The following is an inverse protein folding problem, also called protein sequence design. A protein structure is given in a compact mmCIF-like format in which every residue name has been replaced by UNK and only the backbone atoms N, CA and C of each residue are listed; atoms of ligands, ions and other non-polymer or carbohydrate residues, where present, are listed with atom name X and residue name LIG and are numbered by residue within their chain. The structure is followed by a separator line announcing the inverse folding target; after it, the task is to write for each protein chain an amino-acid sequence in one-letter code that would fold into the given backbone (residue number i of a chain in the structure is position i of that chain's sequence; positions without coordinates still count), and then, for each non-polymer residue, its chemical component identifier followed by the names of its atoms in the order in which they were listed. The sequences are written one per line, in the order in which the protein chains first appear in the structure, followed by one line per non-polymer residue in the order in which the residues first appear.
data_IF_129375685740
#
_entry.id   IF_129375685740
#
_cell.length_a   1.000
_cell.length_b   1.000
_cell.length_c   1.000
_cell.angle_alpha   90.00
_cell.angle_beta   90.00
_cell.angle_gamma   90.00
#
_symmetry.space_group_name_H-M   'P 1'
#
loop_
_entity.id
_entity.type
_entity.pdbx_description
1 polymer ?
#
# COMPACT_ATOMS: atom_id res chain seq x y z
N UNK A 1 13.88 0.05 -3.87
CA UNK A 1 13.37 0.73 -3.02
C UNK A 1 12.21 0.00 -2.92
N UNK A 2 11.82 0.04 -1.21
CA UNK A 2 10.44 -0.64 -1.45
C UNK A 2 9.44 0.35 -0.66
N UNK A 3 8.26 0.60 -0.75
CA UNK A 3 7.33 2.00 -0.55
C UNK A 3 6.14 0.86 0.08
N UNK A 4 6.42 0.78 2.17
CA UNK A 4 4.94 -0.29 2.14
C UNK A 4 3.83 1.27 2.69
N UNK A 5 3.02 0.57 2.17
CA UNK A 5 1.66 1.40 2.70
C UNK A 5 0.71 0.76 3.34
N UNK A 6 0.60 1.36 4.21
CA UNK A 6 -0.39 1.26 5.85
C UNK A 6 -1.80 1.96 6.21
N UNK A 7 -2.79 1.74 6.42
CA UNK A 7 -3.97 1.92 6.82
C UNK A 7 -4.94 1.23 6.45
N UNK A 8 -6.19 1.84 7.44
CA UNK A 8 -7.79 1.45 7.15
C UNK A 8 -8.07 1.24 6.14
N UNK A 9 -9.12 0.80 5.62
CA UNK A 9 -10.11 0.57 4.71
C UNK A 9 -10.49 1.70 4.26
N UNK A 10 -10.93 2.13 3.06
CA UNK A 10 -11.51 3.73 2.43
C UNK A 10 -10.40 4.84 3.13
N UNK A 11 -9.18 4.68 3.42
CA UNK A 11 -8.30 5.54 3.43
C UNK A 11 -7.15 6.52 2.14
N UNK A 12 -7.87 5.51 0.80
CA UNK A 12 -7.18 5.86 0.09
C UNK A 12 -5.90 5.22 -0.53
N UNK A 13 -5.47 4.48 0.25
CA UNK A 13 -4.42 3.61 -0.06
C UNK A 13 -3.69 3.19 -1.40
N UNK A 14 -5.00 2.79 -1.57
CA UNK A 14 -5.08 1.84 -3.36
C UNK A 14 -4.82 2.57 -4.24
N UNK A 15 -5.86 3.88 -3.87
CA UNK A 15 -5.76 5.66 -4.92
C UNK A 15 -4.15 5.84 -5.23
N UNK A 16 -3.59 6.09 -3.64
CA UNK A 16 -2.40 6.65 -4.15
C UNK A 16 -1.24 5.27 -4.55
N UNK A 17 -1.29 3.98 -4.29
CA UNK A 17 -0.63 3.04 -4.69
C UNK A 17 -0.45 3.06 -6.00
N UNK A 18 -1.73 2.72 -6.52
CA UNK A 18 -1.54 3.00 -8.29
C UNK A 18 -1.02 4.14 -8.87
N UNK A 19 -0.85 5.47 -7.94
CA UNK A 19 -1.17 6.81 -8.57
C UNK A 19 0.71 6.93 -8.91
N UNK A 20 1.41 6.27 -7.57
CA UNK A 20 3.07 6.35 -7.04
C UNK A 20 3.44 5.32 -8.08
N UNK A 21 2.70 3.84 -8.35
CA UNK A 21 3.42 3.28 -9.05
C UNK A 21 3.01 3.68 -10.92
N UNK A 22 2.41 4.36 -11.14
CA UNK A 22 2.40 5.02 -12.66
C UNK A 22 3.10 6.24 -12.80
N UNK A 23 3.43 7.30 -11.54
CA UNK A 23 4.68 7.72 -11.78
C UNK A 23 6.13 7.85 -11.78
N UNK A 24 6.46 6.75 -10.86
CA UNK A 24 7.56 6.12 -10.93
C UNK A 24 8.22 5.21 -10.97
N UNK A 25 7.21 4.57 -12.75
CA UNK A 25 7.50 2.99 -12.72
C UNK A 25 7.27 1.85 -12.19
N UNK A 26 6.83 1.94 -10.95
CA UNK A 26 7.09 1.08 -9.78
C UNK A 26 6.35 -0.01 -10.00
N UNK A 27 6.54 -1.19 -9.80
CA UNK A 27 6.04 -2.56 -9.63
C UNK A 27 4.98 -2.14 -8.32
N UNK A 28 3.51 -2.41 -8.81
CA UNK A 28 2.70 -2.43 -7.63
C UNK A 28 1.89 -3.91 -7.46
N UNK A 29 2.50 -4.38 -5.44
CA UNK A 29 1.99 -5.68 -5.41
C UNK A 29 1.00 -5.21 -4.34
N UNK A 30 -0.30 -5.74 -4.76
CA UNK A 30 -1.50 -5.33 -3.63
C UNK A 30 -1.93 -6.87 -3.08
N UNK A 31 -1.81 -6.77 -1.91
CA UNK A 31 -2.51 -8.55 -1.23
C UNK A 31 -3.67 -8.38 -1.07
N UNK A 32 -4.56 -7.64 -1.16
CA UNK A 32 -5.85 -7.95 -1.48
C UNK A 32 -6.23 -8.58 -2.84
N UNK A 33 -5.30 -8.58 -3.96
CA UNK A 33 -5.30 -8.80 -5.27
C UNK A 33 -5.03 -10.29 -5.15
N UNK A 34 -3.92 -10.86 -4.26
CA UNK A 34 -3.31 -11.86 -4.10
C UNK A 34 -4.27 -12.91 -3.32
N UNK A 35 -4.74 -12.16 -2.03
CA UNK A 35 -5.47 -12.92 -1.31
C UNK A 35 -6.84 -13.26 -1.77
N UNK A 36 -7.51 -12.11 -2.93
CA UNK A 36 -9.13 -12.88 -3.21
C UNK A 36 -8.67 -13.84 -4.61
N UNK A 37 -7.93 -13.95 -5.20
CA UNK A 37 -7.10 -15.16 -6.66
C UNK A 37 -6.97 -16.32 -5.48
N UNK A 38 -6.55 -16.36 -4.15
CA UNK A 38 -6.09 -17.61 -3.63
C UNK A 38 -7.92 -18.37 -3.11
N UNK A 39 -8.30 -17.63 -2.35
CA UNK A 39 -9.80 -17.83 -2.34
C UNK A 39 -10.65 -18.55 -3.41
N UNK A 40 -10.55 -17.49 -4.83
CA UNK A 40 -11.58 -18.03 -6.13
C UNK A 40 -10.90 -19.27 -6.20
N UNK A 41 -9.54 -19.60 -6.13
CA UNK A 41 -8.72 -21.22 -6.19
C UNK A 41 -9.13 -22.11 -5.15
N UNK A 42 -10.35 -21.62 -4.03
CA UNK A 42 -10.66 -22.34 -3.15
C UNK A 42 -9.56 -23.17 -1.97
N UNK A 43 -8.37 -22.22 -2.45
CA UNK A 43 -7.28 -22.45 -0.90
C UNK A 43 -7.83 -21.64 -0.14
N UNK A 44 -7.49 -22.12 1.36
CA UNK A 44 -7.79 -21.61 2.74
C UNK A 44 -6.46 -20.34 2.84
N UNK A 45 -6.81 -18.83 3.10
CA UNK A 45 -5.72 -17.70 2.52
C UNK A 45 -4.49 -17.57 3.66
N UNK A 46 -5.10 -17.64 4.62
CA UNK A 46 -4.23 -18.14 5.81
C UNK A 46 -2.89 -17.00 5.79
N UNK A 47 -1.71 -16.77 6.45
CA UNK A 47 -0.61 -16.07 5.77
C UNK A 47 -0.60 -15.77 4.54
N UNK A 48 -1.00 -16.46 3.26
CA UNK A 48 -0.16 -16.78 2.23
C UNK A 48 -0.26 -15.73 1.62
N UNK A 49 -1.33 -15.09 1.70
CA UNK A 49 -1.14 -13.28 0.92
C UNK A 49 -0.30 -12.70 1.12
N UNK A 50 0.33 -12.47 2.33
CA UNK A 50 1.32 -11.80 2.51
C UNK A 50 2.88 -12.62 2.05
N UNK A 51 2.80 -13.63 2.39
CA UNK A 51 3.93 -14.31 1.56
C UNK A 51 3.81 -14.56 0.49
N UNK A 52 3.22 -14.39 -0.67
CA UNK A 52 2.90 -14.47 -1.98
C UNK A 52 3.89 -12.71 -2.22
N UNK A 53 2.73 -12.01 -1.13
CA UNK A 53 2.91 -10.75 -1.66
C UNK A 53 4.83 -9.96 -1.47
N UNK A 54 4.99 -10.64 -0.64
CA UNK A 54 6.32 -10.54 0.17
C UNK A 54 7.48 -10.86 -0.94
N UNK A 55 7.03 -12.63 -1.81
CA UNK A 55 8.01 -13.18 -3.12
C UNK A 55 8.28 -12.29 -3.99
N UNK A 56 7.07 -11.69 -4.44
CA UNK A 56 6.64 -11.11 -5.54
C UNK A 56 7.66 -9.73 -5.55
N UNK A 57 7.58 -9.52 -4.37
CA UNK A 57 7.87 -8.29 -4.21
C UNK A 57 9.20 -7.83 -3.87
N UNK A 58 10.11 -9.16 -3.62
CA UNK A 58 11.66 -9.63 -3.19
C UNK A 58 12.25 -10.01 -4.78
N UNK A 59 11.48 -10.26 -5.70
CA UNK A 59 11.84 -11.04 -7.06
C UNK A 59 12.03 -9.34 -7.94
N UNK A 60 11.01 -8.51 -7.46
CA UNK A 60 10.75 -7.27 -8.38
C UNK A 60 11.96 -6.17 -7.96
N UNK A 61 12.19 -6.37 -6.46
CA UNK A 61 13.73 -5.75 -6.14
C UNK A 61 14.81 -5.93 -6.36
N UNK A 62 14.89 -7.52 -6.44
CA UNK A 62 16.36 -7.96 -6.94
C UNK A 62 16.48 -7.50 -8.36
N UNK A 63 15.56 -7.37 -9.29
CA UNK A 63 15.91 -6.89 -10.47
C UNK A 63 15.60 -5.25 -10.59
N UNK A 64 16.04 -4.52 -9.78
CA UNK A 64 16.31 -2.98 -9.44
C UNK A 64 15.16 -2.22 -9.52
N UNK A 65 13.84 -2.96 -9.38
CA UNK A 65 12.31 -1.76 -9.55
C UNK A 65 12.29 -1.18 -8.11
N UNK A 66 11.32 -0.55 -8.38
CA UNK A 66 10.80 0.51 -6.99
C UNK A 66 9.47 -0.58 -7.20
N UNK A 67 9.22 -1.19 -5.58
CA UNK A 67 8.00 -1.58 -5.34
C UNK A 67 7.07 -0.81 -4.59
N UNK A 68 5.84 -1.18 -4.72
CA UNK A 68 5.14 -0.30 -3.68
C UNK A 68 3.64 -1.72 -3.73
N UNK A 69 3.90 -1.95 -2.05
CA UNK A 69 3.49 -2.72 -1.23
C UNK A 69 1.91 -1.90 -0.66
N UNK A 70 0.67 -2.30 -1.16
CA UNK A 70 -0.98 -2.18 -1.34
C UNK A 70 -1.34 -3.25 -0.23
N UNK A 71 -1.30 -3.06 1.39
CA UNK A 71 -1.66 -3.73 2.37
C UNK A 71 -2.64 -2.96 3.45
N UNK A 72 -3.09 -3.95 4.64
CA UNK A 72 -3.88 -2.93 5.89
C UNK A 72 -2.74 -2.63 6.11
N UNK A 73 -1.84 -3.70 6.65
CA UNK A 73 -0.37 -3.85 7.01
C UNK A 73 -0.65 -2.67 9.03
N UNK A 74 -2.04 -3.14 9.39
CA UNK A 74 -2.15 -3.06 11.08
C UNK A 74 -1.22 -3.43 11.50
N UNK A 75 -0.93 -5.05 11.53
CA UNK A 75 -0.19 -5.55 12.81
C UNK A 75 1.21 -5.54 12.07
N UNK A 76 1.77 -5.16 13.67
CA UNK A 76 3.43 -5.08 13.30
C UNK A 76 4.25 -6.34 13.08
N UNK A 77 3.57 -7.53 12.52
CA UNK A 77 4.48 -8.86 11.89
C UNK A 77 3.88 -8.58 10.63
N UNK A 78 2.93 -7.98 10.08
CA UNK A 78 2.98 -8.02 8.92
C UNK A 78 3.87 -6.65 8.03
N UNK A 79 4.16 -5.76 9.41
CA UNK A 79 5.19 -4.42 8.57
C UNK A 79 6.50 -4.64 8.83
N UNK A 80 6.94 -5.84 9.46
CA UNK A 80 8.15 -6.34 10.00
C UNK A 80 8.74 -7.18 8.49
N UNK A 81 7.27 -8.24 8.17
CA UNK A 81 7.40 -8.98 7.18
C UNK A 81 8.24 -8.05 5.79
N UNK A 82 7.66 -6.99 6.00
CA UNK A 82 7.93 -5.97 4.68
C UNK A 82 9.43 -5.51 4.66
N UNK A 83 9.43 -5.07 5.74
CA UNK A 83 10.97 -4.88 6.06
C UNK A 83 11.85 -5.37 6.21
N UNK A 84 11.82 -6.85 6.63
CA UNK A 84 12.68 -7.96 5.97
C UNK A 84 12.78 -8.06 4.86
N UNK A 85 12.07 -7.81 3.83
CA UNK A 85 11.90 -8.25 2.15
C UNK A 85 13.46 -7.08 2.04
N UNK A 86 12.90 -5.86 2.55
CA UNK A 86 13.85 -4.62 1.78
C UNK A 86 15.33 -5.03 2.37
N UNK A 87 15.37 -5.14 3.91
CA UNK A 87 16.91 -5.90 4.30
C UNK A 87 17.11 -7.09 3.92
N UNK A 88 17.01 -8.23 3.57
CA UNK A 88 17.43 -9.07 2.29
C UNK A 88 18.05 -8.59 1.41
N UNK A 89 16.95 -7.71 0.85
CA UNK A 89 17.82 -7.07 -0.61
C UNK A 89 18.72 -6.29 -0.72
N UNK A 90 18.48 -5.30 0.70
CA UNK A 90 19.71 -4.45 0.27
C UNK A 90 19.22 -2.86 -0.06
N UNK A 91 18.28 -2.85 0.06
CA UNK A 91 17.30 -1.77 -0.44
C UNK A 91 16.42 -0.69 0.52
N UNK A 92 16.68 0.78 0.39
CA UNK A 92 16.09 1.53 1.31
C UNK A 92 14.35 0.81 1.51
N UNK A 93 13.45 0.92 2.71
CA UNK A 93 12.26 0.86 2.87
C UNK A 93 11.86 2.36 3.18
N UNK A 94 10.69 2.60 2.71
CA UNK A 94 9.72 3.44 3.26
C UNK A 94 8.07 3.26 3.59
N UNK A 95 8.12 3.08 5.70
CA UNK A 95 6.51 2.87 5.43
C UNK A 95 5.43 4.03 5.61
N UNK A 96 4.49 4.43 5.31
CA UNK A 96 3.61 5.33 4.92
C UNK A 96 2.41 4.84 5.47
N UNK A 97 1.80 5.31 6.82
CA UNK A 97 0.38 5.55 7.16
C UNK A 97 -0.39 6.38 6.08
N UNK A 98 -0.95 6.33 5.64
CA UNK A 98 -1.89 6.59 4.99
C UNK A 98 -3.39 6.53 5.68
N UNK A 99 -3.70 8.18 6.17
CA UNK A 99 -5.06 8.04 6.74
C UNK A 99 -6.10 8.80 6.33
N UNK A 100 -7.36 8.92 6.45
CA UNK A 100 -8.26 9.66 5.94
C UNK A 100 -8.65 10.35 7.31
N UNK A 101 -8.13 11.84 7.84
CA UNK A 101 -8.82 12.60 9.33
C UNK A 101 -9.72 12.83 9.78
N UNK A 102 -10.67 13.41 8.06
CA UNK A 102 -11.82 13.44 8.47
C UNK A 102 -12.86 12.27 8.78
N UNK A 103 -13.49 12.12 9.84
CA UNK A 103 -14.75 10.74 9.39
C UNK A 103 -15.71 10.72 9.18
N UNK A 104 -16.15 11.77 8.79
CA UNK A 104 -17.33 11.95 7.83
C UNK A 104 -16.88 11.65 6.24
N UNK A 105 -15.64 11.92 6.16
CA UNK A 105 -15.81 11.52 4.59
C UNK A 105 -14.75 10.23 4.68
N UNK A 106 -14.32 9.62 5.85
CA UNK A 106 -13.39 8.43 5.86
C UNK A 106 -14.58 7.58 5.50
N UNK A 107 -16.14 7.55 6.55
CA UNK A 107 -17.12 6.88 6.26
C UNK A 107 -17.83 6.52 5.12
N UNK A 108 -17.77 7.95 4.55
CA UNK A 108 -18.49 7.73 3.15
C UNK A 108 -17.86 7.18 2.07
N UNK A 109 -16.26 7.18 2.35
CA UNK A 109 -15.47 6.41 1.36
C UNK A 109 -15.77 4.94 1.74
N UNK A 110 -15.55 4.39 2.60
CA UNK A 110 -15.97 2.93 3.10
C UNK A 110 -17.11 2.35 2.92
N UNK A 111 -18.36 3.18 2.55
CA UNK A 111 -19.40 2.42 2.40
C UNK A 111 -19.80 2.68 1.00
N UNK A 112 -19.04 3.62 0.23
CA UNK A 112 -20.01 3.69 -1.49
C UNK A 112 -18.71 3.28 -2.40
N UNK A 113 -17.37 3.56 -1.90
CA UNK A 113 -16.17 2.70 -2.75
C UNK A 113 -16.72 1.15 -3.35
N UNK A 114 -16.36 1.20 -4.68
CA UNK A 114 -16.76 0.12 -5.44
C UNK A 114 -15.19 -0.56 -5.55
N UNK A 115 -15.17 -2.21 -5.26
CA UNK A 115 -14.07 -2.79 -5.76
C UNK A 115 -13.89 -3.00 -6.99
N UNK A 116 -12.46 -2.71 -7.39
CA UNK A 116 -11.80 -3.39 -8.40
C UNK A 116 -11.29 -4.46 -8.35
N UNK A 117 -11.26 -4.97 -7.63
CA UNK A 117 -10.90 -6.47 -7.31
C UNK A 117 -12.30 -7.28 -7.33
N UNK A 118 -12.56 -8.59 -8.75
CA UNK A 118 -14.08 -8.93 -8.39
C UNK A 118 -13.92 -9.84 -7.47
N UNK A 119 -15.65 -10.28 -6.51
CA UNK A 119 -15.39 -11.20 -5.98
C UNK A 119 -14.99 -10.66 -4.11
N UNK A 120 -14.40 -9.57 -4.03
CA UNK A 120 -13.56 -8.97 -3.18
C UNK A 120 -14.71 -8.37 -2.16
N UNK A 121 -15.09 -9.00 -0.86
CA UNK A 121 -15.86 -8.75 0.22
C UNK A 121 -15.19 -7.86 0.61
N UNK A 122 -15.68 -6.28 0.82
CA UNK A 122 -15.21 -5.22 1.38
C UNK A 122 -15.74 -5.03 2.76
N UNK A 123 -15.00 -4.75 3.98
CA UNK A 123 -15.60 -4.46 5.47
C UNK A 123 -16.51 -3.00 5.23
N UNK A 124 -17.76 -3.09 6.12
CA UNK A 124 -18.59 -2.17 5.88
C UNK A 124 -17.76 -0.53 7.20
N UNK A 125 -18.02 0.72 7.64
CA UNK A 125 -17.37 1.07 8.74
C UNK A 125 -17.45 0.65 9.87
N UNK A 126 -18.68 -0.12 10.69
CA UNK A 126 -18.23 -0.96 11.65
C UNK A 126 -17.47 -1.82 11.95
N UNK A 127 -17.25 -2.37 10.88
CA UNK A 127 -15.93 -3.12 11.09
C UNK A 127 -14.35 -2.55 10.58
N UNK A 128 -14.55 -1.07 9.87
CA UNK A 128 -13.47 -0.58 9.73
C UNK A 128 -12.90 0.35 11.29
N UNK A 129 -13.66 0.74 11.62
CA UNK A 129 -13.53 1.63 12.64
C UNK A 129 -13.11 0.79 13.82
N UNK A 130 -13.43 -0.26 13.98
CA UNK A 130 -13.30 -1.12 15.16
C UNK A 130 -11.75 -2.15 14.68
N UNK A 131 -11.16 -2.18 13.80
CA UNK A 131 -9.93 -2.55 13.01
C UNK A 131 -8.38 -2.25 14.16
N UNK A 132 -8.21 -3.14 14.87
CA UNK A 132 -6.95 -3.18 15.66
C UNK A 132 -5.71 -2.37 14.52
N UNK A 133 -5.21 -1.67 14.81
CA UNK A 133 -3.54 -0.87 14.69
C UNK A 133 -3.02 -1.02 15.45
N UNK A 134 -1.91 -1.69 15.27
CA UNK A 134 -0.70 -1.68 16.15
C UNK A 134 0.04 -0.56 16.44
N UNK A 135 0.62 -0.09 17.16
CA UNK A 135 1.79 1.22 17.23
C UNK A 135 2.78 0.62 16.46
N UNK A 136 3.25 1.73 16.27
CA UNK A 136 4.85 1.94 14.94
C UNK A 136 5.84 1.92 15.85
N UNK A 137 6.03 0.58 14.72
CA UNK A 137 7.98 0.43 16.10
C UNK A 137 8.71 1.38 15.33
N UNK A 138 8.63 2.14 14.34
CA UNK A 138 9.24 2.96 13.72
C UNK A 138 8.17 4.32 13.19
N UNK A 139 8.57 5.28 13.19
CA UNK A 139 8.36 6.55 12.87
C UNK A 139 7.53 6.51 11.32
N UNK A 140 6.39 6.09 10.53
CA UNK A 140 5.92 6.36 9.48
C UNK A 140 5.94 7.64 8.63
N UNK A 141 6.40 7.88 7.38
CA UNK A 141 5.90 9.01 7.20
C UNK A 141 3.94 8.96 7.13
N UNK A 142 3.42 9.88 7.63
CA UNK A 142 2.00 10.11 7.70
C UNK A 142 1.62 11.16 7.01
N UNK A 143 1.06 10.28 6.01
CA UNK A 143 -0.34 10.80 4.62
C UNK A 143 -1.17 10.93 5.08
N UNK A 144 -2.09 12.33 5.26
CA UNK A 144 -3.39 12.59 4.86
C UNK A 144 -4.18 12.52 4.09
N UNK A 145 -5.13 11.94 3.28
CA UNK A 145 -6.14 11.97 2.33
C UNK A 145 -7.31 12.65 2.53
N UNK A 146 -7.32 13.51 3.67
CA UNK A 146 -8.54 14.19 3.77
C UNK A 146 -8.52 15.64 3.01
N UNK A 147 -10.19 15.91 2.19
CA UNK A 147 -10.23 17.17 1.56
C UNK A 147 -8.67 16.99 -0.16
N UNK A 148 -8.38 16.26 0.06
CA UNK A 148 -6.68 16.51 -0.79
C UNK A 148 -7.16 15.50 -2.21
N UNK A 149 -6.72 15.63 -3.23
CA UNK A 149 -7.41 14.96 -4.64
C UNK A 149 -5.85 14.16 -4.60
N UNK A 150 -5.85 12.70 -5.51
CA UNK A 150 -5.21 11.74 -5.55
C UNK A 150 -3.66 12.02 -6.01
N UNK A 151 -3.55 12.96 -7.13
CA UNK A 151 -2.61 13.88 -7.60
C UNK A 151 -1.90 14.57 -6.64
N UNK A 152 -2.67 15.83 -5.99
CA UNK A 152 -1.93 16.32 -4.81
C UNK A 152 -0.82 15.79 -4.26
N UNK A 153 -1.75 14.27 -3.19
CA UNK A 153 -1.10 13.59 -2.24
C UNK A 153 -0.22 13.08 -3.08
N UNK A 154 0.35 12.04 -3.89
CA UNK A 154 1.31 11.64 -4.90
C UNK A 154 2.47 12.93 -4.78
N UNK A 155 2.24 13.89 -5.40
CA UNK A 155 3.01 15.07 -5.34
C UNK A 155 3.59 15.05 -4.21
N UNK A 156 2.92 15.29 -3.10
CA UNK A 156 3.69 15.63 -1.87
C UNK A 156 4.18 14.42 -1.28
N UNK A 157 3.72 13.37 -1.43
CA UNK A 157 4.72 12.05 -0.86
C UNK A 157 5.85 12.11 -1.67
N UNK A 158 6.04 12.20 -2.93
CA UNK A 158 7.75 11.93 -3.75
C UNK A 158 8.09 12.99 -3.20
N UNK A 159 8.12 14.20 -3.13
CA UNK A 159 8.74 14.99 -2.47
C UNK A 159 9.01 14.69 -0.38
N UNK A 160 8.28 14.10 -0.37
CA UNK A 160 8.76 13.71 0.69
C UNK A 160 9.78 12.36 1.28
N UNK A 161 9.21 11.58 -0.10
CA UNK A 161 10.64 10.88 0.13
C UNK A 161 12.01 10.63 -0.79
N UNK A 162 11.82 11.91 -1.40
CA UNK A 162 12.86 12.51 -1.24
C UNK A 162 13.42 11.77 -2.80
N UNK A 163 12.66 11.37 -3.67
CA UNK A 163 12.98 10.01 -4.85
C UNK A 163 13.51 11.65 -5.66
N UNK A 164 14.48 11.17 -6.67
CA UNK A 164 15.19 11.64 -7.24
C UNK A 164 13.99 11.97 -8.64
N UNK A 165 14.30 13.79 -9.09
CA UNK A 165 13.45 14.17 -10.03
C UNK A 165 14.10 13.37 -10.92
N UNK A 166 15.28 13.28 -11.43
CA UNK A 166 15.90 12.68 -12.56
C UNK A 166 15.73 11.38 -13.28
N UNK A 167 15.21 10.17 -11.31
CA UNK A 167 14.65 8.87 -11.98
C UNK A 167 13.75 8.90 -12.47
N UNK A 168 12.54 9.65 -12.10
CA UNK A 168 11.28 10.30 -12.52
C UNK A 168 11.27 10.22 -14.24
N UNK A 169 11.99 11.20 -14.34
CA UNK A 169 11.82 11.90 -15.57
C UNK A 169 12.73 10.76 -16.68
N UNK A 170 13.39 9.75 -16.21
CA UNK A 170 13.60 8.32 -16.90
C UNK A 170 13.09 7.53 -17.33
N UNK A 171 11.57 7.47 -16.34
CA UNK A 171 10.74 6.74 -16.56
C UNK A 171 9.33 7.07 -17.47
N UNK A 172 9.41 8.67 -17.79
CA UNK A 172 8.52 8.98 -18.75
C UNK A 172 9.03 9.26 -20.05
N UNK A 173 10.04 9.19 -20.83
CA UNK A 173 10.96 8.96 -22.06
C UNK A 173 10.42 7.19 -22.32
N UNK A 174 9.25 7.50 -23.65
CA UNK A 174 9.61 6.32 -24.56
C UNK A 174 9.27 4.96 -24.69
#
# INVERSE_FOLDING_TARGET
MLIILAGLPGSGKTTLAKALARRLGAVHVRVDTIEQNIRNAGVEVGPAGYMVACGVAEDNLSLGHIVVADSVNSLTITRRAWRAVAERQGVPASEIWVKCSDKVEHRHRVETRVSDVPGLIKPGWTSTEARIFEDWETEPLVVDTAGKSPEQTVVDLISALQIDQDFIAAQEEP
#
